data_IF_347952756259
#
_entry.id   IF_347952756259
#
_cell.length_a   1.000
_cell.length_b   1.000
_cell.length_c   1.000
_cell.angle_alpha   90.00
_cell.angle_beta   90.00
_cell.angle_gamma   90.00
#
_symmetry.space_group_name_H-M   'P 1'
#
loop_
_entity.id
_entity.type
_entity.pdbx_description
1 polymer ?
#
# COMPACT_ATOMS: atom_id res chain seq x y z
N UNK A 1 -8.15 13.46 -10.76
CA UNK A 1 -8.18 12.66 -11.95
C UNK A 1 -7.95 13.79 -13.39
N UNK A 2 -7.31 13.89 -14.52
CA UNK A 2 -7.18 13.95 -15.40
C UNK A 2 -7.54 13.21 -16.87
N UNK A 3 -7.87 13.38 -18.00
CA UNK A 3 -7.53 12.87 -19.53
C UNK A 3 -7.03 14.18 -20.09
N UNK A 4 -5.49 13.34 -20.85
CA UNK A 4 -4.52 13.37 -20.98
C UNK A 4 -4.17 12.99 -22.19
N UNK A 5 -4.69 13.03 -23.54
CA UNK A 5 -4.63 12.52 -24.65
C UNK A 5 -4.88 11.33 -24.79
N UNK A 6 -6.44 11.33 -23.87
CA UNK A 6 -6.93 9.85 -24.24
C UNK A 6 -6.82 9.11 -22.98
N UNK A 7 -5.74 8.96 -22.17
CA UNK A 7 -5.39 8.57 -20.96
C UNK A 7 -5.80 8.89 -19.87
N UNK A 8 -6.26 8.32 -18.50
CA UNK A 8 -6.82 8.56 -17.29
C UNK A 8 -5.17 8.78 -16.22
N UNK A 9 -5.07 9.74 -15.93
CA UNK A 9 -4.02 10.05 -14.83
C UNK A 9 -4.99 10.38 -14.11
N UNK A 10 -3.90 10.14 -13.04
CA UNK A 10 -4.14 9.96 -11.19
C UNK A 10 -2.89 10.62 -10.60
N UNK A 11 -3.15 10.99 -9.76
CA UNK A 11 -2.23 12.20 -9.06
C UNK A 11 -2.12 12.14 -7.69
N UNK A 12 -1.72 11.18 -7.22
CA UNK A 12 -1.63 10.76 -5.67
C UNK A 12 0.13 10.39 -4.85
N UNK A 13 -0.26 10.46 -3.59
CA UNK A 13 1.25 10.85 -2.70
C UNK A 13 1.98 9.70 -3.13
N UNK A 14 3.40 10.20 -3.34
CA UNK A 14 4.62 9.49 -3.22
C UNK A 14 4.87 8.81 -1.94
N UNK A 15 4.91 7.56 -2.35
CA UNK A 15 5.51 6.53 -1.33
C UNK A 15 6.96 6.23 -1.68
N UNK A 16 8.02 6.90 -0.92
CA UNK A 16 9.53 6.66 -1.51
C UNK A 16 10.25 5.16 -0.94
N UNK A 17 9.40 4.56 -0.33
CA UNK A 17 9.66 3.33 0.27
C UNK A 17 9.44 2.31 -0.74
N UNK A 18 8.86 2.21 -1.68
CA UNK A 18 8.08 1.37 -3.14
C UNK A 18 7.57 0.05 -2.22
N UNK A 19 7.54 -0.62 -3.16
CA UNK A 19 5.83 -1.76 -3.04
C UNK A 19 6.54 -2.65 -1.59
N UNK A 20 5.74 -3.50 -0.92
CA UNK A 20 6.46 -4.32 -0.03
C UNK A 20 7.18 -5.49 -0.46
N UNK A 21 6.39 -6.37 -1.65
CA UNK A 21 7.22 -7.30 -2.23
C UNK A 21 9.01 -6.73 -2.96
N UNK A 22 9.20 -5.55 -3.15
CA UNK A 22 10.36 -5.38 -3.43
C UNK A 22 11.12 -5.10 -1.94
N UNK A 23 10.97 -4.85 -1.24
CA UNK A 23 11.39 -5.01 0.79
C UNK A 23 11.80 -6.65 0.42
N UNK A 24 10.96 -7.78 0.86
CA UNK A 24 10.82 -8.75 1.00
C UNK A 24 11.42 -9.81 0.17
N UNK A 25 11.79 -9.18 -0.91
CA UNK A 25 13.14 -10.03 -1.94
C UNK A 25 14.19 -9.41 -1.32
N UNK A 26 14.38 -8.14 -1.06
CA UNK A 26 16.13 -8.02 -0.64
C UNK A 26 16.09 -7.75 1.03
N UNK A 27 15.63 -7.97 1.55
CA UNK A 27 15.53 -8.51 3.12
C UNK A 27 14.81 -9.16 3.80
N UNK A 28 15.02 -10.04 4.77
CA UNK A 28 13.99 -10.80 5.93
C UNK A 28 13.27 -9.59 6.95
N UNK A 29 12.22 -9.35 7.09
CA UNK A 29 11.31 -8.81 7.78
C UNK A 29 11.32 -9.38 9.43
N UNK A 30 11.77 -8.19 10.08
CA UNK A 30 12.10 -8.96 11.47
C UNK A 30 9.83 -9.31 12.03
N UNK A 31 9.50 -10.09 13.26
CA UNK A 31 8.18 -9.85 13.32
C UNK A 31 7.55 -8.68 14.08
N UNK A 32 8.39 -7.69 14.23
CA UNK A 32 7.88 -6.62 14.60
C UNK A 32 7.50 -5.36 13.15
N UNK A 33 8.03 -5.49 12.34
CA UNK A 33 7.82 -5.32 11.19
C UNK A 33 6.93 -5.88 10.21
N UNK A 34 6.52 -6.91 10.74
CA UNK A 34 5.84 -7.67 9.69
C UNK A 34 4.55 -7.46 10.23
N UNK A 35 4.41 -7.46 11.83
CA UNK A 35 3.21 -7.01 12.75
C UNK A 35 2.64 -5.72 12.31
N UNK A 36 3.56 -4.71 12.15
CA UNK A 36 3.09 -3.46 11.99
C UNK A 36 2.83 -3.27 10.27
N UNK A 37 3.16 -3.56 9.19
CA UNK A 37 2.59 -3.84 8.28
C UNK A 37 1.17 -4.04 8.40
N UNK A 38 0.87 -5.68 8.86
CA UNK A 38 -0.28 -6.09 8.95
C UNK A 38 -1.45 -5.10 9.67
N UNK A 39 -0.86 -4.65 10.71
CA UNK A 39 -1.68 -3.74 11.34
C UNK A 39 -2.20 -2.37 10.73
N UNK A 40 -1.68 -1.35 9.73
CA UNK A 40 -2.11 -0.61 8.84
C UNK A 40 -3.04 -0.92 7.79
N UNK A 41 -2.66 -2.24 7.37
CA UNK A 41 -3.13 -2.97 5.94
C UNK A 41 -4.37 -3.45 6.50
N UNK A 42 -4.36 -3.91 7.96
CA UNK A 42 -5.93 -4.60 8.35
C UNK A 42 -6.87 -3.05 8.67
N UNK A 43 -6.08 -1.89 9.37
CA UNK A 43 -6.45 -0.39 9.53
C UNK A 43 -7.07 -0.05 7.87
N UNK A 44 -6.52 -0.22 7.04
CA UNK A 44 -7.25 -0.08 6.16
C UNK A 44 -8.04 -0.78 5.45
N UNK A 45 -8.23 -1.74 5.38
CA UNK A 45 -9.25 -2.46 5.49
C UNK A 45 -10.79 -2.10 5.95
N UNK A 46 -10.43 -2.28 7.33
CA UNK A 46 -11.37 -1.88 7.87
C UNK A 46 -12.49 -0.47 8.08
N UNK A 47 -11.08 0.56 7.39
CA UNK A 47 -11.70 1.70 6.68
C UNK A 47 -12.88 1.18 5.41
N UNK A 48 -11.75 0.44 4.33
CA UNK A 48 -12.59 0.33 3.21
C UNK A 48 -13.87 -0.63 3.36
N UNK A 49 -13.62 -1.67 3.87
CA UNK A 49 -15.07 -2.30 4.51
C UNK A 49 -16.17 -1.85 5.02
N UNK A 50 -15.71 -0.68 6.31
CA UNK A 50 -17.12 0.00 6.62
C UNK A 50 -17.75 0.90 6.00
N UNK A 51 -16.90 1.32 4.17
CA UNK A 51 -17.87 2.02 3.55
C UNK A 51 -18.00 1.14 2.22
N UNK A 52 -18.53 -0.52 2.50
CA UNK A 52 -18.80 -1.34 1.90
C UNK A 52 -17.86 -1.03 0.01
N UNK A 53 -16.81 -1.02 0.29
CA UNK A 53 -15.46 -1.08 -0.69
C UNK A 53 -15.17 -2.28 -0.29
N UNK A 54 -14.62 -3.29 -1.22
CA UNK A 54 -14.33 -4.64 -1.35
C UNK A 54 -12.39 -4.62 -2.13
N UNK A 55 -11.30 -4.07 -1.79
CA UNK A 55 -9.91 -3.77 -2.19
C UNK A 55 -9.90 -4.63 -3.81
N UNK A 56 -10.38 -5.99 -3.80
CA UNK A 56 -10.71 -7.14 -4.71
C UNK A 56 -8.41 -7.56 -5.26
N UNK A 57 -7.95 -6.28 -5.11
CA UNK A 57 -6.55 -7.01 -5.24
C UNK A 57 -5.46 -7.07 -3.88
N UNK A 58 -5.74 -7.55 -3.10
CA UNK A 58 -4.52 -6.91 -1.96
C UNK A 58 -3.69 -8.52 -2.26
N UNK A 59 -2.33 -7.79 -2.28
CA UNK A 59 -0.63 -8.11 -2.21
C UNK A 59 0.34 -7.43 -1.85
N UNK A 60 1.25 -7.99 -2.23
CA UNK A 60 2.50 -6.86 -1.49
C UNK A 60 2.80 -6.08 -2.77
N UNK A 61 2.77 -6.42 -3.50
CA UNK A 61 3.00 -5.85 -5.10
C UNK A 61 1.87 -4.26 -4.59
N UNK A 62 1.01 -4.43 -3.96
CA UNK A 62 -0.07 -3.58 -4.23
C UNK A 62 -0.06 -2.62 -2.39
N UNK A 63 0.74 -2.86 -1.77
CA UNK A 63 1.04 -2.66 -0.52
C UNK A 63 2.44 -1.58 -0.59
N UNK A 64 2.86 -0.11 -0.40
CA UNK A 64 3.38 0.57 -0.67
C UNK A 64 4.30 1.41 0.77
N UNK A 65 4.89 1.60 0.86
CA UNK A 65 5.75 1.79 2.23
C UNK A 65 6.52 3.59 1.93
N UNK A 66 6.56 4.18 2.90
CA UNK A 66 7.18 5.41 2.95
C UNK A 66 8.53 5.40 3.98
N UNK A 67 9.67 5.93 3.56
CA UNK A 67 10.46 5.98 4.31
C UNK A 67 10.35 6.36 5.71
N UNK A 68 9.13 6.83 6.07
CA UNK A 68 9.27 7.54 7.33
C UNK A 68 8.33 6.31 8.01
N UNK A 69 8.10 5.13 7.92
CA UNK A 69 7.18 4.04 7.97
C UNK A 69 5.95 3.93 7.74
N UNK A 70 5.23 4.39 7.37
CA UNK A 70 4.25 4.70 6.76
C UNK A 70 3.83 3.62 6.00
N UNK A 71 2.29 3.39 5.82
CA UNK A 71 1.98 2.20 5.21
C UNK A 71 0.76 2.21 4.54
N UNK A 72 0.72 1.84 3.24
CA UNK A 72 -0.61 2.63 2.14
C UNK A 72 -1.07 1.56 1.47
N UNK A 73 -2.45 1.14 1.19
CA UNK A 73 -3.15 -0.06 0.04
C UNK A 73 -3.44 0.74 -0.94
#
# INVERSE_FOLDING_TARGET
SFLVDGDLWLVMEYMDGGTLRDVVRQTCMAEGEMAAVSRECLQGLDFLHSNWVIHRDLKSSNILLGMDGSVRL
#
